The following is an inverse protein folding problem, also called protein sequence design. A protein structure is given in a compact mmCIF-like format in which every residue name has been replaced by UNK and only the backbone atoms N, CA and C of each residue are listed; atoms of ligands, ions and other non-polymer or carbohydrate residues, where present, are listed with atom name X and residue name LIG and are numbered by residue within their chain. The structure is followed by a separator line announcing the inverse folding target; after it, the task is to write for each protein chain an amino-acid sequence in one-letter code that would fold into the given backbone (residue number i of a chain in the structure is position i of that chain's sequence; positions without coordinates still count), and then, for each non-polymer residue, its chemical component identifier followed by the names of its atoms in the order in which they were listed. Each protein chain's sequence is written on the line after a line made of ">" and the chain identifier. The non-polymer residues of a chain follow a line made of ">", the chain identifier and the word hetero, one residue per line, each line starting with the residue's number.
data_IF_676721879184
#
_entry.id   IF_676721879184
#
_cell.length_a   1.000
_cell.length_b   1.000
_cell.length_c   1.000
_cell.angle_alpha   90.00
_cell.angle_beta   90.00
_cell.angle_gamma   90.00
#
_symmetry.space_group_name_H-M   'P 1'
#
loop_
_entity.id
_entity.type
_entity.pdbx_description
1 polymer ?
#
# COMPACT_ATOMS: atom_id res chain seq x y z
N UNK A 1 2.58 6.86 -19.69
CA UNK A 1 2.64 8.19 -20.18
C UNK A 1 3.14 7.57 -21.25
N UNK A 2 4.83 7.04 -21.61
CA UNK A 2 5.98 7.16 -22.84
C UNK A 2 4.83 5.92 -23.48
N UNK A 3 4.61 5.28 -23.30
CA UNK A 3 3.50 4.05 -24.18
C UNK A 3 2.24 4.72 -25.22
N UNK A 4 1.51 5.74 -24.55
CA UNK A 4 0.69 6.45 -24.82
C UNK A 4 0.99 7.07 -26.21
N UNK A 5 2.24 7.93 -25.62
CA UNK A 5 3.13 9.31 -26.34
C UNK A 5 3.54 8.65 -27.93
N UNK A 6 4.16 7.25 -27.80
CA UNK A 6 3.92 6.25 -29.07
C UNK A 6 3.11 5.80 -29.76
N UNK A 7 1.52 5.72 -29.13
CA UNK A 7 0.84 5.34 -30.03
C UNK A 7 -0.17 6.60 -30.77
N UNK A 8 0.22 7.78 -29.63
CA UNK A 8 0.15 9.01 -30.43
C UNK A 8 1.06 9.80 -31.12
N UNK A 9 1.82 9.02 -31.56
CA UNK A 9 3.24 9.23 -33.10
C UNK A 9 4.00 10.58 -32.46
N UNK A 10 4.03 10.93 -31.03
CA UNK A 10 4.81 11.92 -30.31
C UNK A 10 6.40 11.41 -30.34
N UNK A 11 6.81 10.17 -30.20
CA UNK A 11 7.94 9.83 -30.12
C UNK A 11 7.75 8.49 -30.86
N UNK A 12 9.04 8.29 -31.00
CA UNK A 12 9.03 6.54 -32.20
C UNK A 12 9.81 6.29 -31.17
N UNK A 13 10.04 5.77 -29.88
CA UNK A 13 10.60 5.12 -28.95
C UNK A 13 10.06 5.12 -27.77
N UNK A 14 9.54 3.98 -26.96
CA UNK A 14 9.59 3.82 -25.21
C UNK A 14 10.40 4.18 -24.94
N UNK A 15 11.38 5.11 -23.89
CA UNK A 15 12.62 4.73 -23.68
C UNK A 15 12.33 3.91 -22.27
N UNK A 16 11.24 3.91 -21.67
CA UNK A 16 10.97 2.79 -20.47
C UNK A 16 10.88 1.18 -20.95
N UNK A 17 11.06 0.63 -21.85
CA UNK A 17 10.69 -0.52 -22.59
C UNK A 17 12.65 -1.83 -21.96
N UNK A 18 13.24 -0.20 -21.80
CA UNK A 18 14.63 -0.79 -21.58
C UNK A 18 15.09 -1.08 -19.87
N UNK A 19 13.86 -0.46 -19.21
CA UNK A 19 14.37 -0.71 -17.64
C UNK A 19 13.73 -1.60 -17.22
N UNK A 20 13.92 -2.59 -16.48
CA UNK A 20 13.90 -3.44 -15.51
C UNK A 20 12.71 -2.98 -14.47
N UNK A 21 11.83 -3.45 -14.26
CA UNK A 21 10.54 -3.06 -13.19
C UNK A 21 11.41 -3.55 -12.22
N UNK A 22 11.22 -2.70 -11.34
CA UNK A 22 11.13 -2.77 -9.96
C UNK A 22 10.72 -3.64 -9.49
N UNK A 23 11.21 -4.95 -8.61
CA UNK A 23 10.02 -5.82 -7.66
C UNK A 23 9.95 -5.03 -6.48
N UNK A 24 8.97 -4.85 -5.93
CA UNK A 24 8.59 -5.39 -4.25
C UNK A 24 9.74 -5.76 -3.63
N UNK A 25 10.88 -5.67 -2.93
CA UNK A 25 11.39 -6.82 -2.47
C UNK A 25 11.48 -8.15 -1.64
N UNK A 26 9.70 -7.78 -1.02
CA UNK A 26 8.82 -8.61 -0.98
C UNK A 26 7.83 -8.91 -1.47
N UNK A 27 7.73 -10.24 -2.18
CA UNK A 27 6.24 -10.44 -3.49
C UNK A 27 5.51 -10.83 -2.69
N UNK A 28 5.27 -11.18 -1.02
CA UNK A 28 4.50 -11.40 -0.39
C UNK A 28 2.80 -10.30 -0.05
N UNK A 29 3.68 -8.70 -0.04
CA UNK A 29 2.97 -7.62 -0.18
C UNK A 29 2.73 -6.73 1.37
N UNK A 30 1.63 -6.62 2.16
CA UNK A 30 1.61 -6.48 3.17
C UNK A 30 1.25 -7.44 4.02
N UNK A 31 1.49 -7.48 5.24
CA UNK A 31 1.24 -8.43 6.50
C UNK A 31 0.20 -7.87 6.96
N UNK A 32 -0.46 -9.24 6.86
CA UNK A 32 -2.48 -9.65 6.96
C UNK A 32 -1.85 -9.55 8.84
N UNK A 33 -2.84 -8.91 9.75
CA UNK A 33 -2.70 -8.61 11.05
C UNK A 33 -3.40 -9.91 11.50
N UNK A 34 -2.90 -10.72 12.91
CA UNK A 34 -3.42 -11.23 13.40
C UNK A 34 -4.28 -10.90 14.47
N UNK A 35 -5.31 -11.22 14.89
CA UNK A 35 -5.87 -10.92 16.17
C UNK A 35 -5.09 -10.57 17.29
N UNK A 36 -3.93 -11.83 17.63
CA UNK A 36 -2.82 -11.63 18.76
C UNK A 36 -2.27 -10.05 18.67
N UNK A 37 -1.57 -9.29 17.44
CA UNK A 37 -0.83 -8.49 16.55
C UNK A 37 -2.20 -6.98 17.44
N UNK A 38 -3.61 -7.42 17.06
CA UNK A 38 -4.31 -6.28 16.96
C UNK A 38 -4.08 -5.92 19.23
N UNK A 39 -4.61 -7.18 19.51
CA UNK A 39 -4.45 -7.46 21.02
C UNK A 39 -3.38 -6.63 21.41
N UNK A 40 -2.32 -6.59 21.12
CA UNK A 40 -0.82 -6.01 21.63
C UNK A 40 -1.12 -4.72 21.44
N UNK A 41 -1.34 -4.00 19.93
CA UNK A 41 -1.94 -2.75 19.53
C UNK A 41 -2.42 -1.86 20.74
N UNK A 42 -3.55 -2.84 21.04
CA UNK A 42 -4.33 -2.22 22.06
C UNK A 42 -3.91 -1.88 23.21
N UNK A 43 -2.86 -2.80 23.74
CA UNK A 43 -2.39 -2.75 24.91
C UNK A 43 -1.22 -1.77 25.26
N UNK A 44 -0.46 -1.41 23.70
CA UNK A 44 0.75 -0.33 23.63
C UNK A 44 -0.29 1.20 23.44
N UNK A 45 -1.12 0.99 22.71
CA UNK A 45 -2.16 2.33 23.03
C UNK A 45 -3.39 2.32 23.80
N UNK A 46 -3.14 2.95 24.67
CA UNK A 46 -4.54 3.02 25.90
C UNK A 46 -5.87 3.86 24.70
N UNK A 47 -6.93 3.88 24.88
CA UNK A 47 -7.93 4.30 24.68
C UNK A 47 -8.33 5.79 25.48
N UNK A 48 -8.94 6.40 24.14
CA UNK A 48 -8.98 7.45 23.88
C UNK A 48 -7.21 8.72 22.70
N UNK A 49 -6.48 7.44 22.85
CA UNK A 49 -5.72 8.20 22.01
C UNK A 49 -6.43 7.70 20.22
N UNK A 50 -5.35 8.78 19.27
CA UNK A 50 -5.61 8.76 18.29
C UNK A 50 -5.40 7.25 17.61
N UNK A 51 -4.44 7.08 17.77
CA UNK A 51 -3.87 5.47 17.11
C UNK A 51 -4.94 4.71 17.76
N UNK A 52 -5.44 4.07 18.87
CA UNK A 52 -6.51 3.38 19.42
C UNK A 52 -7.52 3.87 18.35
N UNK A 53 -8.26 4.63 18.40
CA UNK A 53 -9.16 5.39 17.47
C UNK A 53 -9.49 4.52 16.37
N UNK A 54 -8.23 5.44 15.42
CA UNK A 54 -7.66 4.92 14.31
C UNK A 54 -8.26 3.72 13.97
N UNK A 55 -7.57 2.55 14.30
CA UNK A 55 -7.70 1.25 14.40
C UNK A 55 -9.02 0.67 14.77
N UNK A 56 -9.70 1.30 15.57
CA UNK A 56 -11.13 0.76 15.73
C UNK A 56 -12.21 1.57 14.98
N UNK A 57 -11.80 2.38 13.98
CA UNK A 57 -12.45 2.81 12.97
C UNK A 57 -12.08 1.76 11.71
N UNK A 58 -11.41 1.73 11.53
CA UNK A 58 -10.81 0.97 10.24
C UNK A 58 -11.30 0.01 10.31
N UNK A 59 -11.08 -1.11 11.75
CA UNK A 59 -11.88 -2.50 12.17
C UNK A 59 -13.28 -2.78 11.90
N UNK A 60 -14.27 -1.86 12.44
CA UNK A 60 -15.71 -1.59 12.37
C UNK A 60 -15.78 -0.93 11.46
N UNK A 61 -15.85 -0.19 10.10
CA UNK A 61 -16.25 0.62 8.86
C UNK A 61 -15.78 -0.33 7.66
N UNK A 62 -14.05 -0.59 8.16
CA UNK A 62 -13.68 -1.38 6.61
C UNK A 62 -12.92 0.14 5.42
N UNK A 63 -13.40 1.35 6.29
CA UNK A 63 -12.64 2.69 5.49
C UNK A 63 -11.29 2.40 4.76
N UNK A 64 -11.07 3.14 3.81
CA UNK A 64 -9.37 3.48 3.06
C UNK A 64 -9.29 4.98 3.08
#
# INVERSE_FOLDING_TARGET
>A
MFAWAKDAEMVEVNPANGAKRLTSGNGEGFHTWEVSEIVQYEKRHARGTMARMALAIFMATGLR
#
